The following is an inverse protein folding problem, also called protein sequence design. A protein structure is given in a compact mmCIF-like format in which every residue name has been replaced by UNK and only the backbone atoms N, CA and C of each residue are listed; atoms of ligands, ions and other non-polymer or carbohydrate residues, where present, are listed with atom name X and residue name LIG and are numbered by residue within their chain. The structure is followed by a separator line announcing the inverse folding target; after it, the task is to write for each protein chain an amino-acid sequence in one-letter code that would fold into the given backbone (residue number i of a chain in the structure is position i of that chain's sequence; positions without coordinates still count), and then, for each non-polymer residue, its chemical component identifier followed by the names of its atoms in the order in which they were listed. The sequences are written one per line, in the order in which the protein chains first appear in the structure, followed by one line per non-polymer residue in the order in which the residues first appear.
data_IF_911017107163
#
_entry.id   IF_911017107163
#
_cell.length_a   1.000
_cell.length_b   1.000
_cell.length_c   1.000
_cell.angle_alpha   90.00
_cell.angle_beta   90.00
_cell.angle_gamma   90.00
#
_symmetry.space_group_name_H-M   'P 1'
#
loop_
_entity.id
_entity.type
_entity.pdbx_description
1 polymer ?
#
# COMPACT_ATOMS: atom_id res chain seq x y z
N UNK A 1 14.67 16.20 -34.00
CA UNK A 1 13.15 16.28 -33.60
C UNK A 1 12.28 14.94 -32.49
N UNK A 2 12.41 14.11 -33.74
CA UNK A 2 12.14 12.69 -32.96
C UNK A 2 12.70 12.22 -31.63
N UNK A 3 13.96 12.09 -31.50
CA UNK A 3 14.76 11.69 -30.54
C UNK A 3 14.64 12.72 -29.16
N UNK A 4 14.77 14.18 -29.76
CA UNK A 4 14.46 14.89 -28.58
C UNK A 4 12.96 14.88 -27.63
N UNK A 5 11.86 14.13 -28.62
CA UNK A 5 10.68 13.69 -27.76
C UNK A 5 10.81 12.82 -27.18
N UNK A 6 10.59 11.80 -27.43
CA UNK A 6 11.51 10.49 -27.04
C UNK A 6 11.87 10.77 -25.44
N UNK A 7 13.08 11.45 -25.35
CA UNK A 7 13.89 12.00 -24.63
C UNK A 7 13.11 12.91 -23.41
N UNK A 8 12.35 13.66 -23.95
CA UNK A 8 11.18 14.57 -23.34
C UNK A 8 10.31 13.75 -22.51
N UNK A 9 9.56 13.03 -23.49
CA UNK A 9 8.59 11.76 -22.71
C UNK A 9 9.30 10.83 -21.80
N UNK A 10 10.55 10.13 -21.91
CA UNK A 10 11.04 9.63 -21.01
C UNK A 10 10.92 10.48 -19.45
N UNK A 11 11.26 11.38 -19.76
CA UNK A 11 11.75 12.63 -18.13
C UNK A 11 10.48 13.02 -17.96
N UNK A 12 9.74 13.28 -18.93
CA UNK A 12 8.19 13.36 -17.76
C UNK A 12 7.73 11.92 -17.42
N UNK A 13 7.54 11.13 -17.98
CA UNK A 13 7.10 9.34 -17.39
C UNK A 13 7.99 9.25 -15.96
N UNK A 14 9.42 9.34 -16.18
CA UNK A 14 9.84 9.71 -14.90
C UNK A 14 9.75 10.34 -13.61
N UNK A 15 9.41 11.88 -13.98
CA UNK A 15 8.64 13.03 -12.88
C UNK A 15 7.63 12.53 -12.60
N UNK A 16 6.81 12.07 -13.23
CA UNK A 16 5.50 11.38 -12.98
C UNK A 16 5.22 10.28 -12.07
N UNK A 17 6.79 9.29 -12.28
CA UNK A 17 6.54 7.85 -11.63
C UNK A 17 7.59 8.54 -9.92
N UNK A 18 8.35 9.35 -10.13
CA UNK A 18 9.10 10.05 -9.06
C UNK A 18 7.91 10.35 -8.02
N UNK A 19 6.69 11.52 -8.30
CA UNK A 19 5.75 11.83 -7.78
C UNK A 19 5.00 11.22 -7.04
N UNK A 20 4.84 10.20 -8.15
CA UNK A 20 3.67 8.74 -7.54
C UNK A 20 3.93 8.11 -6.19
N UNK A 21 5.27 7.84 -6.97
CA UNK A 21 6.56 6.70 -5.67
C UNK A 21 7.13 7.67 -4.68
N UNK A 22 6.83 8.91 -4.62
CA UNK A 22 7.48 9.49 -3.45
C UNK A 22 7.19 9.30 -1.85
N UNK A 23 7.73 9.73 -0.63
CA UNK A 23 7.25 9.09 0.29
C UNK A 23 7.78 10.23 1.58
N UNK A 24 8.05 11.42 1.16
CA UNK A 24 8.63 12.30 1.93
C UNK A 24 7.53 13.49 2.23
N UNK A 25 6.44 13.28 2.68
CA UNK A 25 5.07 13.88 2.93
C UNK A 25 5.46 14.54 3.87
N UNK A 26 4.15 15.63 4.26
CA UNK A 26 3.85 15.98 5.59
C UNK A 26 3.18 15.57 6.51
N UNK A 27 3.93 15.33 7.76
CA UNK A 27 2.83 14.55 9.21
C UNK A 27 1.42 15.22 9.04
N UNK A 28 0.52 14.33 9.36
CA UNK A 28 -0.99 14.55 9.07
C UNK A 28 -0.61 15.53 10.59
N UNK A 29 -2.02 16.88 10.38
CA UNK A 29 -2.11 17.53 11.32
C UNK A 29 -3.10 16.75 12.33
N UNK A 30 -3.11 17.54 13.68
CA UNK A 30 -4.05 17.17 14.80
C UNK A 30 -5.41 17.10 14.07
N UNK A 31 -5.92 18.23 13.63
CA UNK A 31 -7.38 18.16 13.08
C UNK A 31 -7.19 17.30 11.56
N UNK A 32 -6.68 17.20 11.03
CA UNK A 32 -6.52 15.82 9.91
C UNK A 32 -7.06 14.50 10.37
N UNK A 33 -6.08 14.09 11.45
CA UNK A 33 -6.19 13.36 12.31
C UNK A 33 -7.15 12.78 12.69
N UNK A 34 -8.17 13.53 13.82
CA UNK A 34 -9.22 13.64 14.24
C UNK A 34 -10.56 13.60 13.13
N UNK A 35 -10.32 13.96 12.06
CA UNK A 35 -11.20 14.46 10.58
C UNK A 35 -11.27 12.77 10.40
N UNK A 36 -10.40 11.95 10.00
CA UNK A 36 -9.61 10.55 9.36
C UNK A 36 -10.30 9.82 10.59
N UNK A 37 -10.66 9.77 11.42
CA UNK A 37 -10.74 9.19 13.20
C UNK A 37 -12.30 9.17 13.09
N UNK A 38 -12.93 10.45 12.92
CA UNK A 38 -14.61 10.57 12.57
C UNK A 38 -14.87 9.71 11.37
N UNK A 39 -14.40 9.77 10.10
CA UNK A 39 -14.80 8.97 8.96
C UNK A 39 -14.96 7.52 8.93
N UNK A 40 -13.44 7.12 9.36
CA UNK A 40 -13.45 5.90 9.63
C UNK A 40 -14.35 4.94 10.91
N UNK A 41 -15.06 5.73 11.61
CA UNK A 41 -16.63 5.58 12.34
C UNK A 41 -17.55 5.43 11.26
N UNK A 42 -17.32 6.34 10.80
CA UNK A 42 -18.83 6.46 9.99
C UNK A 42 -18.76 5.20 8.92
N UNK A 43 -17.42 5.03 7.93
CA UNK A 43 -17.87 3.85 7.11
C UNK A 43 -17.98 2.69 7.84
N UNK A 44 -16.69 2.28 8.98
CA UNK A 44 -16.41 1.44 9.07
C UNK A 44 -17.17 0.92 10.48
N UNK A 45 -18.11 1.22 11.61
CA UNK A 45 -18.48 1.23 12.44
C UNK A 45 -17.23 0.77 13.43
N UNK A 46 -17.04 -0.12 14.07
CA UNK A 46 -17.04 -0.63 15.27
C UNK A 46 -16.07 -2.16 14.02
N UNK A 47 -15.07 -1.25 13.33
CA UNK A 47 -14.27 -2.59 12.40
C UNK A 47 -14.23 -3.77 13.31
N UNK A 48 -14.76 -5.12 13.21
CA UNK A 48 -14.37 -6.38 13.60
C UNK A 48 -14.61 -6.56 14.95
N UNK A 49 -15.30 -5.50 15.86
CA UNK A 49 -15.09 -5.22 16.88
C UNK A 49 -14.30 -4.87 17.87
N UNK A 50 -12.82 -4.88 16.97
CA UNK A 50 -11.63 -4.71 18.04
C UNK A 50 -11.43 -3.46 19.37
N UNK A 51 -11.67 -3.60 19.90
CA UNK A 51 -11.54 -2.12 20.88
C UNK A 51 -9.96 -1.74 21.07
N UNK A 52 -9.20 -2.53 20.33
CA UNK A 52 -7.51 -1.81 20.43
C UNK A 52 -7.54 -0.98 19.33
N UNK A 53 -8.30 -0.91 18.00
CA UNK A 53 -7.89 -0.61 17.05
C UNK A 53 -8.05 1.04 16.55
N UNK A 54 -9.05 1.40 17.37
CA UNK A 54 -8.68 2.78 17.26
C UNK A 54 -7.69 3.67 18.13
N UNK A 55 -7.85 3.00 19.34
CA UNK A 55 -6.72 3.41 20.67
C UNK A 55 -5.09 3.30 19.55
N UNK A 56 -5.14 2.46 19.11
CA UNK A 56 -3.55 2.20 18.34
C UNK A 56 -3.95 3.83 17.24
N UNK A 57 -4.80 3.14 16.69
CA UNK A 57 -4.15 4.36 14.87
C UNK A 57 -4.54 5.96 15.77
N UNK A 58 -5.13 5.95 16.76
CA UNK A 58 -4.95 7.19 17.23
C UNK A 58 -3.28 7.58 17.67
N UNK A 59 -2.61 6.36 18.21
CA UNK A 59 -1.07 6.58 19.10
C UNK A 59 -0.23 6.45 17.82
N UNK A 60 -0.54 6.06 16.99
CA UNK A 60 0.23 6.01 15.61
C UNK A 60 0.24 7.41 14.52
N UNK A 61 -1.34 7.73 14.71
CA UNK A 61 -1.21 9.30 13.81
C UNK A 61 -0.44 10.04 14.61
N UNK A 62 -0.40 10.45 16.26
CA UNK A 62 0.43 11.09 16.88
C UNK A 62 1.95 10.78 16.82
N UNK A 63 2.32 9.97 15.99
CA UNK A 63 3.44 9.44 15.56
C UNK A 63 3.74 9.72 14.15
N UNK A 64 3.11 10.38 13.25
CA UNK A 64 3.28 10.41 12.14
C UNK A 64 4.40 11.28 11.61
N UNK A 65 5.01 10.31 10.63
CA UNK A 65 6.37 11.78 10.27
C UNK A 65 6.38 12.01 8.44
N UNK A 66 5.00 11.64 7.93
CA UNK A 66 5.34 12.09 6.82
C UNK A 66 5.67 10.60 5.83
N UNK A 67 6.81 9.69 6.42
CA UNK A 67 7.39 9.20 5.92
C UNK A 67 6.29 7.67 5.29
N UNK A 68 6.91 7.25 4.51
CA UNK A 68 5.78 6.33 3.62
C UNK A 68 6.36 4.57 5.00
N UNK A 69 5.49 3.92 4.61
CA UNK A 69 5.77 2.34 5.52
C UNK A 69 5.24 1.31 5.17
N UNK A 70 5.66 0.02 5.22
CA UNK A 70 4.95 -1.03 4.49
C UNK A 70 3.72 -1.81 5.66
N UNK A 71 2.51 -1.57 5.46
CA UNK A 71 1.68 -2.24 5.71
C UNK A 71 1.62 -3.91 5.94
N UNK A 72 2.29 -5.00 6.76
CA UNK A 72 2.57 -6.22 7.09
C UNK A 72 0.70 -6.51 7.23
N UNK A 73 0.63 -7.52 6.49
CA UNK A 73 -0.51 -8.36 6.78
C UNK A 73 -0.49 -10.04 6.27
N UNK A 74 -0.57 -10.64 7.84
CA UNK A 74 -0.52 -12.01 7.75
C UNK A 74 -2.05 -12.54 7.82
N UNK A 75 -2.47 -13.52 7.04
CA UNK A 75 -4.15 -13.32 6.83
C UNK A 75 -3.89 -15.13 6.60
N UNK A 76 -5.16 -15.51 7.45
CA UNK A 76 -5.54 -16.76 7.91
C UNK A 76 -7.05 -16.49 6.40
N UNK A 77 -6.98 -17.30 5.65
CA UNK A 77 -8.31 -17.44 5.34
C UNK A 77 -9.42 -18.15 6.10
N UNK A 78 -11.24 -18.16 5.76
CA UNK A 78 -12.17 -19.34 6.01
C UNK A 78 -12.54 -20.33 5.32
N UNK A 79 -11.83 -21.76 6.11
CA UNK A 79 -12.11 -22.99 5.39
C UNK A 79 -14.03 -22.78 4.77
N UNK A 80 -13.99 -22.64 4.06
CA UNK A 80 -15.42 -22.38 3.33
C UNK A 80 -15.23 -22.80 2.02
N UNK A 81 -14.17 -23.48 1.39
CA UNK A 81 -13.97 -23.74 0.00
C UNK A 81 -13.76 -22.72 -0.96
N UNK A 82 -14.59 -22.55 -1.92
CA UNK A 82 -14.26 -21.73 -3.12
C UNK A 82 -14.79 -19.88 -2.48
N UNK A 83 -15.84 -19.95 -1.66
CA UNK A 83 -16.15 -18.22 -1.54
C UNK A 83 -15.27 -17.71 -0.52
N UNK A 84 -14.64 -17.92 0.24
CA UNK A 84 -13.62 -16.85 0.86
C UNK A 84 -12.34 -16.47 -0.64
N UNK A 85 -12.53 -17.49 -1.27
CA UNK A 85 -11.39 -17.00 -2.26
C UNK A 85 -12.12 -16.41 -3.31
N UNK A 86 -13.45 -16.28 -3.76
CA UNK A 86 -13.95 -15.55 -4.44
C UNK A 86 -14.46 -13.55 -3.59
N UNK A 87 -14.32 -14.05 -2.83
CA UNK A 87 -14.28 -13.13 -1.59
C UNK A 87 -13.21 -12.33 -1.79
N UNK A 88 -11.97 -12.84 -1.41
CA UNK A 88 -10.48 -12.43 -1.57
C UNK A 88 -10.30 -11.75 -3.03
N UNK A 89 -10.76 -12.23 -3.98
CA UNK A 89 -10.95 -11.62 -5.48
C UNK A 89 -11.54 -10.60 -6.26
N UNK A 90 -12.57 -10.11 -5.23
CA UNK A 90 -14.09 -9.13 -5.23
C UNK A 90 -13.44 -8.12 -4.41
N UNK A 91 -12.29 -8.34 -2.83
CA UNK A 91 -11.44 -7.32 -2.16
C UNK A 91 -10.24 -6.87 -3.05
N UNK A 92 -9.68 -7.34 -3.48
CA UNK A 92 -8.30 -7.49 -4.37
C UNK A 92 -8.86 -6.75 -5.68
N UNK A 93 -10.18 -7.36 -6.72
CA UNK A 93 -10.05 -6.47 -7.47
C UNK A 93 -10.29 -4.80 -7.18
N UNK A 94 -11.26 -4.76 -6.32
CA UNK A 94 -11.53 -3.11 -5.45
C UNK A 94 -10.89 -2.69 -4.81
N UNK A 95 -9.99 -2.97 -4.06
CA UNK A 95 -8.69 -2.25 -3.47
C UNK A 95 -7.56 -1.90 -3.92
N UNK A 96 -7.22 -2.40 -4.99
CA UNK A 96 -5.66 -2.19 -5.89
C UNK A 96 -5.73 -1.26 -6.79
N UNK A 97 -7.07 -0.82 -7.53
CA UNK A 97 -7.25 0.25 -7.97
C UNK A 97 -6.60 1.64 -6.86
N UNK A 98 -7.78 1.14 -5.63
CA UNK A 98 -7.76 2.35 -5.02
C UNK A 98 -6.10 3.10 -4.50
N UNK A 99 -5.46 1.87 -4.30
CA UNK A 99 -4.39 1.86 -3.58
C UNK A 99 -3.27 2.57 -4.80
N UNK A 100 -3.47 2.51 -5.89
CA UNK A 100 -2.26 2.94 -6.73
C UNK A 100 -3.05 4.06 -7.32
N UNK A 101 -4.29 4.85 -6.98
CA UNK A 101 -4.50 6.14 -7.35
C UNK A 101 -3.95 6.94 -6.21
N UNK A 102 -3.89 6.20 -5.19
CA UNK A 102 -3.03 7.12 -3.84
C UNK A 102 -1.93 7.07 -3.65
N UNK A 103 -0.85 6.69 -4.81
CA UNK A 103 0.57 6.34 -4.68
C UNK A 103 0.64 5.33 -3.93
N UNK A 104 -0.02 4.33 -3.58
CA UNK A 104 0.47 2.97 -2.79
C UNK A 104 0.27 1.77 -3.68
N UNK A 105 0.65 0.73 -3.49
CA UNK A 105 0.78 -0.91 -3.84
C UNK A 105 1.39 -1.60 -2.89
N UNK A 106 0.68 -3.15 -3.67
CA UNK A 106 0.97 -4.40 -2.92
C UNK A 106 2.59 -4.16 -3.39
N UNK A 107 3.62 -4.57 -3.05
CA UNK A 107 5.14 -4.97 -3.06
C UNK A 107 5.02 -6.26 -3.12
N UNK A 108 4.35 -6.91 -2.14
CA UNK A 108 4.86 -8.66 -1.94
C UNK A 108 3.64 -9.70 -1.99
N UNK A 109 3.49 -10.13 -2.98
CA UNK A 109 2.00 -11.21 -1.88
C UNK A 109 2.84 -12.72 -2.16
N UNK A 110 2.90 -13.21 -0.81
CA UNK A 110 3.45 -14.63 -0.55
C UNK A 110 2.26 -15.47 0.51
N UNK A 111 3.42 -16.93 0.27
CA UNK A 111 2.28 -18.13 0.90
C UNK A 111 3.32 -19.02 1.51
N UNK A 112 3.35 -18.79 3.20
CA UNK A 112 4.06 -19.84 3.81
C UNK A 112 4.88 -21.31 3.68
N UNK A 113 6.09 -21.56 3.05
CA UNK A 113 6.15 -22.68 3.17
C UNK A 113 7.25 -23.69 3.89
N UNK A 114 7.28 -23.11 4.88
CA UNK A 114 7.62 -23.62 6.25
C UNK A 114 7.33 -22.82 7.56
N UNK A 115 7.62 -23.43 8.65
CA UNK A 115 7.80 -22.44 9.56
C UNK A 115 8.63 -23.06 10.81
N UNK A 116 9.61 -22.22 11.04
CA UNK A 116 11.36 -22.46 11.85
C UNK A 116 10.62 -22.41 13.28
N UNK A 117 9.97 -21.02 13.40
CA UNK A 117 9.59 -20.64 14.78
C UNK A 117 8.61 -19.64 14.58
N UNK A 118 7.61 -19.31 15.51
CA UNK A 118 6.93 -18.55 16.09
C UNK A 118 5.09 -18.83 16.05
N UNK A 119 4.57 -18.73 16.85
CA UNK A 119 3.36 -19.20 17.32
C UNK A 119 2.15 -18.49 16.69
N UNK A 120 2.66 -16.93 16.71
CA UNK A 120 1.41 -16.48 15.89
C UNK A 120 1.73 -16.10 14.02
N UNK A 121 2.30 -16.87 13.45
CA UNK A 121 2.51 -17.53 11.77
C UNK A 121 1.96 -18.60 11.63
N UNK A 122 1.85 -19.46 12.65
CA UNK A 122 1.32 -20.84 12.63
C UNK A 122 -0.18 -20.23 12.38
N UNK A 123 -0.68 -20.92 11.23
CA UNK A 123 -1.49 -20.74 10.25
C UNK A 123 -1.95 -19.60 9.15
N UNK A 124 -0.97 -18.79 9.26
CA UNK A 124 -1.09 -17.93 8.24
C UNK A 124 -1.08 -18.32 6.73
N UNK A 125 -1.64 -18.52 6.33
CA UNK A 125 -1.84 -18.68 4.76
C UNK A 125 -1.34 -18.01 3.95
N UNK A 126 -1.08 -16.61 3.80
CA UNK A 126 -0.78 -15.39 2.78
C UNK A 126 -0.05 -14.55 3.69
N UNK A 127 0.68 -14.31 3.25
CA UNK A 127 2.11 -12.89 3.70
C UNK A 127 1.86 -12.13 2.23
N UNK A 128 0.87 -10.45 3.11
CA UNK A 128 0.89 -9.40 2.07
C UNK A 128 1.33 -8.22 2.65
N UNK A 129 2.30 -7.54 1.90
CA UNK A 129 3.18 -6.26 2.43
C UNK A 129 2.56 -5.17 1.07
N UNK A 130 1.70 -4.38 1.91
CA UNK A 130 1.37 -3.38 1.30
C UNK A 130 1.99 -1.73 1.49
N UNK A 131 2.96 -1.42 0.31
CA UNK A 131 3.41 -0.29 0.85
C UNK A 131 2.26 1.08 0.63
N UNK A 132 2.49 2.01 1.49
CA UNK A 132 1.87 3.31 1.65
C UNK A 132 2.63 4.82 1.74
N UNK A 133 2.69 5.46 0.75
CA UNK A 133 3.60 6.76 0.71
C UNK A 133 3.23 7.30 2.16
N UNK A 134 2.07 7.56 2.49
CA UNK A 134 2.04 8.00 3.43
C UNK A 134 0.88 8.08 4.72
N UNK A 135 0.95 8.04 5.94
CA UNK A 135 0.02 7.67 6.65
C UNK A 135 -1.47 8.40 6.36
N UNK A 136 -1.33 9.72 5.62
CA UNK A 136 -2.36 10.72 5.16
C UNK A 136 -2.90 9.35 3.54
N UNK A 137 -2.02 8.94 3.09
CA UNK A 137 -3.11 8.06 1.90
C UNK A 137 -3.59 7.14 2.12
N UNK A 138 -2.92 6.13 3.20
CA UNK A 138 -3.60 5.13 4.15
C UNK A 138 -4.66 5.69 4.44
N UNK A 139 -4.68 6.49 5.00
CA UNK A 139 -6.60 6.67 5.70
C UNK A 139 -7.09 7.59 4.55
N UNK A 140 -6.96 8.11 3.18
CA UNK A 140 -7.78 7.98 2.51
C UNK A 140 -8.12 6.78 1.85
N UNK A 141 -7.44 5.83 1.91
CA UNK A 141 -7.72 4.98 1.07
C UNK A 141 -8.69 3.86 1.91
N UNK A 142 -8.44 3.83 3.34
CA UNK A 142 -9.74 3.12 4.60
C UNK A 142 -10.47 4.10 4.49
N UNK A 143 -10.74 5.27 4.25
CA UNK A 143 -11.77 6.18 4.40
C UNK A 143 -12.16 6.18 3.09
N UNK A 144 -12.17 5.93 2.14
CA UNK A 144 -12.92 5.78 0.57
C UNK A 144 -14.18 5.50 0.85
N UNK A 145 -15.24 5.99 0.45
CA UNK A 145 -16.83 5.49 0.28
C UNK A 145 -16.85 3.71 -0.04
N UNK A 146 -15.89 3.56 -1.46
CA UNK A 146 -16.17 1.78 -1.92
C UNK A 146 -15.18 0.95 -0.49
N UNK A 147 -15.08 1.53 0.58
CA UNK A 147 -14.70 0.66 1.41
C UNK A 147 -16.05 0.09 2.41
N UNK A 148 -16.57 0.69 2.22
CA UNK A 148 -18.08 0.35 3.02
C UNK A 148 -18.58 -1.10 2.47
N UNK A 149 -18.48 -0.95 0.96
CA UNK A 149 -18.79 -2.23 0.51
C UNK A 149 -17.46 -3.45 0.02
N UNK A 150 -16.01 -2.61 0.09
CA UNK A 150 -15.35 -3.97 0.07
C UNK A 150 -14.79 -4.58 1.45
N UNK A 151 -15.11 -4.09 2.61
CA UNK A 151 -14.39 -4.48 3.71
C UNK A 151 -15.78 -5.60 4.33
N UNK A 152 -16.75 -5.74 3.62
CA UNK A 152 -17.56 -7.08 3.76
C UNK A 152 -16.84 -7.85 2.88
N UNK A 153 -16.04 -7.96 1.79
CA UNK A 153 -15.56 -8.94 1.14
C UNK A 153 -14.23 -9.34 1.56
N UNK A 154 -13.31 -8.25 2.69
CA UNK A 154 -12.04 -8.71 3.25
C UNK A 154 -12.99 -9.59 4.54
N UNK A 155 -13.64 -9.26 5.00
CA UNK A 155 -14.25 -10.04 6.81
C UNK A 155 -14.93 -11.07 5.65
N UNK A 156 -14.98 -11.49 4.50
CA UNK A 156 -15.98 -13.07 4.28
C UNK A 156 -14.70 -13.85 3.68
N UNK A 157 -13.46 -13.16 3.25
CA UNK A 157 -12.74 -14.05 2.95
C UNK A 157 -11.54 -14.53 3.96
N UNK A 158 -11.74 -13.86 4.72
CA UNK A 158 -10.79 -14.07 6.45
C UNK A 158 -10.82 -14.40 7.60
N UNK A 159 -10.39 -15.48 8.04
CA UNK A 159 -10.74 -15.85 9.69
C UNK A 159 -10.17 -15.04 10.63
N UNK A 160 -8.96 -14.28 10.20
CA UNK A 160 -7.71 -13.84 11.06
C UNK A 160 -7.14 -12.83 10.35
N UNK A 161 -6.31 -11.73 10.57
CA UNK A 161 -6.17 -11.30 10.24
C UNK A 161 -4.66 -10.39 11.25
N UNK A 162 -3.54 -10.60 11.00
CA UNK A 162 -2.55 -9.69 11.74
C UNK A 162 -2.03 -8.50 11.34
N UNK A 163 -2.57 -6.96 11.42
CA UNK A 163 -2.37 -6.00 10.37
C UNK A 163 -1.40 -5.07 11.23
N UNK A 164 0.01 -4.79 10.90
CA UNK A 164 0.51 -4.14 11.60
C UNK A 164 1.79 -3.12 10.61
N UNK A 165 1.91 -1.92 11.08
CA UNK A 165 2.95 -0.59 9.94
C UNK A 165 4.29 -1.36 10.45
N UNK A 166 4.91 -1.21 9.38
CA UNK A 166 6.30 -1.40 9.48
C UNK A 166 7.41 -0.07 8.87
N UNK A 167 8.46 0.95 9.56
CA UNK A 167 8.65 1.61 8.79
C UNK A 167 10.04 1.21 8.28
N UNK A 168 10.31 1.59 6.86
CA UNK A 168 11.35 1.15 5.92
C UNK A 168 12.66 2.07 6.05
N UNK A 169 13.61 1.00 6.27
CA UNK A 169 15.15 1.91 6.41
C UNK A 169 15.86 2.44 5.15
N UNK A 170 15.45 1.22 3.62
CA UNK A 170 16.54 1.49 2.94
C UNK A 170 15.52 1.22 1.47
N UNK A 171 14.02 0.51 1.63
CA UNK A 171 13.90 0.01 0.33
C UNK A 171 13.74 0.81 -0.69
N UNK A 172 13.38 2.30 -0.32
CA UNK A 172 12.96 3.23 -1.47
C UNK A 172 13.93 4.44 -1.92
N UNK A 173 14.56 4.67 -1.35
CA UNK A 173 15.70 5.43 -2.00
C UNK A 173 16.59 4.74 -2.78
N UNK A 174 16.70 2.99 -2.48
CA UNK A 174 17.50 2.16 -3.70
C UNK A 174 16.17 2.08 -4.90
N UNK A 175 15.19 1.92 -4.45
CA UNK A 175 13.98 1.88 -5.87
C UNK A 175 14.01 3.22 -6.49
N UNK A 176 14.27 4.43 -6.15
CA UNK A 176 14.18 5.92 -6.88
C UNK A 176 15.70 6.04 -7.67
N UNK A 177 16.91 5.55 -6.99
CA UNK A 177 17.93 5.30 -7.32
C UNK A 177 18.10 4.78 -8.54
N UNK A 178 17.54 2.96 -8.63
CA UNK A 178 17.35 2.24 -9.16
C UNK A 178 16.72 2.45 -10.72
N UNK A 179 15.41 3.21 -10.62
CA UNK A 179 14.60 3.86 -11.66
C UNK A 179 15.08 5.12 -11.96
N UNK A 180 15.75 6.10 -11.70
CA UNK A 180 16.41 7.07 -11.96
C UNK A 180 17.51 6.88 -12.84
N UNK A 181 18.59 5.87 -12.91
CA UNK A 181 19.30 5.59 -13.32
C UNK A 181 19.33 4.97 -14.70
N UNK A 182 17.75 4.10 -14.73
CA UNK A 182 17.06 3.30 -15.69
C UNK A 182 17.31 4.28 -16.66
N UNK A 183 16.08 5.36 -16.55
CA UNK A 183 15.54 6.44 -16.99
C UNK A 183 16.79 7.70 -17.85
N UNK A 184 17.65 7.48 -16.96
CA UNK A 184 18.69 8.29 -17.57
C UNK A 184 19.27 7.55 -18.42
N UNK A 185 19.73 6.42 -18.00
CA UNK A 185 20.26 5.77 -19.02
C UNK A 185 18.77 5.28 -20.75
N UNK A 186 17.92 5.15 -20.66
CA UNK A 186 16.94 5.48 -21.89
C UNK A 186 17.25 6.40 -22.30
N UNK A 187 17.40 7.81 -21.51
CA UNK A 187 17.18 9.56 -22.11
C UNK A 187 18.61 9.09 -23.21
N UNK A 188 19.71 8.89 -22.52
CA UNK A 188 21.02 9.07 -22.50
C UNK A 188 20.90 8.43 -24.16
N UNK A 189 20.72 6.58 -24.14
CA UNK A 189 20.03 6.22 -25.52
C UNK A 189 19.72 6.97 -26.78
N UNK A 190 18.40 7.05 -25.98
CA UNK A 190 17.32 8.06 -27.22
C UNK A 190 18.06 9.28 -27.68
N UNK A 191 18.85 9.84 -27.31
CA UNK A 191 19.82 10.78 -27.25
C UNK A 191 20.94 10.63 -28.25
N UNK A 192 21.70 9.52 -27.85
CA UNK A 192 23.43 9.04 -28.43
C UNK A 192 23.24 7.84 -29.28
N UNK A 193 22.18 7.11 -29.67
CA UNK A 193 22.42 6.17 -30.62
C UNK A 193 21.98 6.77 -31.81
N UNK A 194 22.89 6.68 -32.99
CA UNK A 194 23.13 7.00 -34.35
C UNK A 194 22.56 5.89 -34.99
N UNK A 195 22.41 6.73 -35.98
CA UNK A 195 21.58 6.09 -37.34
C UNK A 195 22.84 5.47 -37.84
N UNK A 196 22.82 4.09 -37.63
CA UNK A 196 23.70 3.19 -38.80
C UNK A 196 22.82 3.31 -40.48
#
# INVERSE_FOLDING_TARGET
MIRSLIAGALALLYVVLWVWWGGDGTPLSREEGEAFVAELHRIHGDMGANPEFYPNLAAWIARDDGAEFVMVNLETFKDDGNAAAEADRRYARGIVPLLFAHGSAPIFIGYPSGLLFGEKARNVDRVALVRYRSLRDFLKVVTHPAMEELTVFKWASLSRTEIFPVRTFWALNAFRALTGALFLALILIALFLRRS
#
